data_IF_276251094354
#
_entry.id   IF_276251094354
#
_cell.length_a   1.000
_cell.length_b   1.000
_cell.length_c   1.000
_cell.angle_alpha   90.00
_cell.angle_beta   90.00
_cell.angle_gamma   90.00
#
_symmetry.space_group_name_H-M   'P 1'
#
loop_
_entity.id
_entity.type
_entity.pdbx_description
1 polymer ?
#
# COMPACT_ATOMS: atom_id res chain seq x y z
N UNK A 1 -12.40 16.39 -18.29
CA UNK A 1 -12.13 16.79 -16.61
C UNK A 1 -12.07 15.06 -16.18
N UNK A 2 -10.84 14.94 -15.44
CA UNK A 2 -11.08 14.30 -14.06
C UNK A 2 -11.85 14.53 -13.21
N UNK A 3 -12.48 13.26 -12.42
CA UNK A 3 -13.25 13.80 -11.51
C UNK A 3 -11.93 14.48 -9.95
N UNK A 4 -12.37 15.67 -9.33
CA UNK A 4 -12.05 16.37 -8.11
C UNK A 4 -11.78 14.75 -6.98
N UNK A 5 -12.47 13.98 -6.91
CA UNK A 5 -12.52 12.98 -5.88
C UNK A 5 -12.07 12.04 -6.58
N UNK A 6 -10.94 11.51 -7.99
CA UNK A 6 -10.08 10.90 -8.06
C UNK A 6 -8.57 11.48 -8.04
N UNK A 7 -8.71 12.66 -8.31
CA UNK A 7 -6.99 13.23 -7.82
C UNK A 7 -7.13 13.63 -6.34
N UNK A 8 -8.11 13.65 -5.30
CA UNK A 8 -8.16 13.15 -4.18
C UNK A 8 -7.89 12.05 -3.54
N UNK A 9 -8.26 11.14 -3.89
CA UNK A 9 -7.97 9.30 -3.82
C UNK A 9 -6.39 9.17 -4.53
N UNK A 10 -5.98 9.76 -5.23
CA UNK A 10 -4.64 9.50 -6.19
C UNK A 10 -3.28 10.01 -5.12
N UNK A 11 -3.65 11.71 -4.70
CA UNK A 11 -2.96 12.12 -3.74
C UNK A 11 -2.97 11.25 -2.03
N UNK A 12 -4.46 10.62 -1.53
CA UNK A 12 -4.08 9.96 -0.19
C UNK A 12 -3.39 8.77 -0.76
N UNK A 13 -3.95 7.56 -1.38
CA UNK A 13 -2.72 6.64 -1.68
C UNK A 13 -1.81 6.80 -2.23
N UNK A 14 -1.44 7.63 -2.77
CA UNK A 14 0.61 8.33 -2.91
C UNK A 14 1.20 8.69 -1.90
N UNK A 15 0.05 8.82 -0.80
CA UNK A 15 0.89 8.97 0.69
C UNK A 15 0.62 8.06 1.36
N UNK A 16 -0.06 6.95 1.27
CA UNK A 16 -0.03 5.97 1.65
C UNK A 16 0.97 4.43 1.38
N UNK A 17 1.08 4.76 0.07
CA UNK A 17 2.47 3.98 -0.48
C UNK A 17 3.50 4.85 0.31
N UNK A 18 3.88 5.77 0.42
CA UNK A 18 5.50 6.68 0.05
C UNK A 18 5.33 5.89 2.22
N UNK A 19 4.33 6.33 3.00
CA UNK A 19 4.27 5.99 4.44
C UNK A 19 4.59 4.15 4.18
N UNK A 20 3.81 3.39 3.75
CA UNK A 20 3.91 1.93 3.67
C UNK A 20 5.72 1.74 2.98
N UNK A 21 6.45 2.49 2.34
CA UNK A 21 7.79 2.13 1.60
C UNK A 21 8.52 2.84 2.68
N UNK A 22 8.63 3.55 3.37
CA UNK A 22 9.25 4.35 4.52
C UNK A 22 9.68 2.79 5.48
N UNK A 23 8.19 2.34 6.09
CA UNK A 23 8.01 1.73 7.13
C UNK A 23 9.02 0.15 6.77
N UNK A 24 8.80 0.09 5.11
CA UNK A 24 9.05 -1.55 4.86
C UNK A 24 10.58 -1.78 4.90
N UNK A 25 11.07 -0.30 4.15
CA UNK A 25 12.87 0.51 4.24
C UNK A 25 13.37 0.28 5.18
N UNK A 26 12.73 1.18 6.15
CA UNK A 26 13.72 1.92 7.08
C UNK A 26 12.81 1.33 8.56
N UNK A 27 12.08 1.42 8.83
CA UNK A 27 11.23 0.88 10.20
C UNK A 27 11.45 -0.40 10.21
N UNK A 28 11.40 -1.83 9.91
CA UNK A 28 11.39 -3.09 10.05
C UNK A 28 12.90 -3.40 10.82
N UNK A 29 14.15 -2.60 10.50
CA UNK A 29 15.25 -2.64 10.54
C UNK A 29 16.03 -2.17 11.86
N UNK A 30 14.86 -0.92 12.34
CA UNK A 30 15.06 0.10 13.44
C UNK A 30 14.35 -0.30 14.62
N UNK A 31 13.48 -1.49 14.14
CA UNK A 31 12.88 -2.03 15.25
C UNK A 31 14.35 -2.64 16.93
N UNK A 32 13.75 -2.39 17.80
CA UNK A 32 14.71 -2.56 18.86
C UNK A 32 14.17 -4.23 19.59
N UNK A 33 12.68 -4.60 19.36
CA UNK A 33 11.98 -5.48 19.78
C UNK A 33 11.17 -5.98 19.34
N UNK A 34 10.81 -7.09 19.43
CA UNK A 34 9.80 -8.16 18.96
C UNK A 34 8.35 -7.42 18.70
N UNK A 35 7.93 -7.02 19.73
CA UNK A 35 6.99 -6.48 19.93
C UNK A 35 6.21 -4.93 19.47
N UNK A 36 7.87 -3.73 19.14
CA UNK A 36 7.97 -2.88 18.07
C UNK A 36 7.60 -3.27 16.41
N UNK A 37 8.18 -4.67 16.26
CA UNK A 37 8.11 -5.29 14.84
C UNK A 37 6.93 -5.67 14.81
N UNK A 38 6.46 -6.44 15.40
CA UNK A 38 4.79 -6.52 15.47
C UNK A 38 3.30 -5.43 14.97
N UNK A 39 3.67 -4.74 16.39
CA UNK A 39 3.08 -3.18 15.81
C UNK A 39 3.07 -2.67 14.48
N UNK A 40 4.93 -2.69 14.42
CA UNK A 40 4.75 -1.91 13.25
C UNK A 40 4.28 -3.10 11.84
N UNK A 41 4.63 -3.86 11.80
CA UNK A 41 3.83 -4.77 10.78
C UNK A 41 2.27 -4.92 10.68
N UNK A 42 1.54 -4.88 11.86
CA UNK A 42 0.03 -4.07 11.95
C UNK A 42 -0.29 -3.31 11.35
N UNK A 43 0.50 -1.87 11.45
CA UNK A 43 0.08 -1.11 11.14
C UNK A 43 0.35 -0.65 9.55
N UNK A 44 1.30 -1.45 8.97
CA UNK A 44 1.65 -1.76 7.52
C UNK A 44 0.87 -2.33 7.31
N UNK A 45 0.30 -3.45 7.52
CA UNK A 45 -1.10 -3.66 6.85
C UNK A 45 -2.61 -3.31 7.07
N UNK A 46 -2.86 -2.61 7.57
CA UNK A 46 -4.14 -1.59 8.37
C UNK A 46 -3.88 -0.52 6.60
N UNK A 47 -2.59 -0.16 6.75
CA UNK A 47 -2.53 0.76 5.48
C UNK A 47 -2.67 0.62 4.18
N UNK A 48 -1.95 -0.75 4.10
CA UNK A 48 -2.38 -2.01 2.80
C UNK A 48 -3.75 -2.12 2.60
N UNK A 49 -4.51 -2.24 3.68
CA UNK A 49 -5.93 -2.09 3.28
C UNK A 49 -6.54 -0.67 3.28
N UNK A 50 -6.47 0.43 3.92
CA UNK A 50 -6.68 1.59 3.18
C UNK A 50 -6.25 1.67 1.89
N UNK A 51 -5.11 1.77 1.46
CA UNK A 51 -4.52 1.90 0.60
C UNK A 51 -5.43 0.99 -0.75
N UNK A 52 -5.62 -0.04 -0.61
CA UNK A 52 -6.33 -1.32 -1.72
C UNK A 52 -8.11 -1.11 -1.41
N UNK A 53 -8.64 -0.06 -0.51
CA UNK A 53 -10.10 0.32 -0.39
C UNK A 53 -9.78 1.62 -1.05
N UNK A 54 -9.18 2.42 -1.67
CA UNK A 54 -8.90 3.99 -1.99
C UNK A 54 -8.47 3.56 -3.47
N UNK A 55 -7.94 2.50 -3.90
CA UNK A 55 -7.96 1.46 -5.39
C UNK A 55 -9.19 1.53 -5.26
N UNK A 56 -9.61 0.54 -5.02
CA UNK A 56 -11.31 -0.07 -5.35
C UNK A 56 -12.08 0.92 -5.86
N UNK A 57 -12.45 2.57 -4.73
CA UNK A 57 -13.11 3.71 -5.18
C UNK A 57 -12.29 4.35 -6.47
N UNK A 58 -11.06 4.73 -6.56
CA UNK A 58 -10.17 4.96 -7.55
C UNK A 58 -10.90 4.64 -9.36
N UNK A 59 -11.02 3.08 -9.52
CA UNK A 59 -11.46 2.06 -10.48
C UNK A 59 -12.84 2.19 -10.60
N UNK A 60 -13.72 3.21 -9.23
CA UNK A 60 -15.14 3.58 -9.34
C UNK A 60 -15.21 4.74 -10.47
N UNK A 61 -14.12 5.52 -9.84
CA UNK A 61 -14.36 6.73 -10.22
C UNK A 61 -13.84 7.18 -12.36
N UNK A 62 -12.69 6.20 -12.45
CA UNK A 62 -12.35 5.64 -13.66
C UNK A 62 -13.56 5.38 -14.72
N UNK A 63 -14.63 4.85 -13.75
CA UNK A 63 -15.52 4.27 -14.43
C UNK A 63 -16.64 5.36 -15.18
N UNK A 64 -16.86 6.43 -14.24
CA UNK A 64 -17.40 7.42 -14.78
C UNK A 64 -16.16 8.30 -15.42
N UNK A 65 -15.32 8.55 -15.85
CA UNK A 65 -14.77 9.44 -16.52
C UNK A 65 -14.70 9.64 -18.23
N UNK A 66 -14.63 10.57 -18.83
CA UNK A 66 -14.96 10.36 -20.02
C UNK A 66 -13.61 9.13 -20.54
N UNK A 67 -13.99 8.97 -21.73
CA UNK A 67 -12.70 7.82 -22.55
C UNK A 67 -11.16 8.15 -22.45
N UNK A 68 -11.19 9.53 -23.18
CA UNK A 68 -10.12 10.17 -23.41
C UNK A 68 -9.20 10.29 -21.93
N UNK A 69 -9.71 10.23 -20.97
CA UNK A 69 -9.42 10.44 -19.13
C UNK A 69 -8.67 8.86 -18.54
N UNK A 70 -9.79 8.15 -19.14
CA UNK A 70 -9.94 6.64 -18.58
C UNK A 70 -8.73 5.84 -18.72
N UNK A 71 -7.71 6.10 -20.05
CA UNK A 71 -6.51 5.11 -20.11
C UNK A 71 -5.75 5.49 -19.40
N UNK A 72 -5.12 7.62 -19.62
CA UNK A 72 -4.49 7.88 -18.29
C UNK A 72 -4.75 7.01 -16.78
N UNK A 73 -5.44 7.39 -15.94
CA UNK A 73 -5.85 6.91 -14.66
C UNK A 73 -5.57 5.69 -14.40
N UNK A 74 -6.27 4.53 -15.71
CA UNK A 74 -6.40 3.32 -15.44
C UNK A 74 -4.60 2.92 -15.54
N UNK A 75 -3.82 3.33 -16.08
CA UNK A 75 -2.27 3.16 -16.43
C UNK A 75 -2.24 3.33 -14.86
N UNK A 76 -2.49 4.55 -13.91
CA UNK A 76 -1.90 5.41 -12.71
C UNK A 76 -2.50 4.28 -11.65
N UNK A 77 -3.87 3.57 -11.86
CA UNK A 77 -4.37 2.55 -10.90
C UNK A 77 -3.66 1.13 -11.07
N UNK A 78 -3.30 0.96 -12.37
CA UNK A 78 -2.27 -0.31 -12.04
C UNK A 78 -0.71 -0.52 -11.68
N UNK A 79 -0.19 0.74 -12.26
CA UNK A 79 1.21 1.14 -11.37
C UNK A 79 0.90 1.12 -9.42
N UNK A 80 -0.66 1.51 -9.01
CA UNK A 80 -0.25 1.25 -7.65
C UNK A 80 -0.68 -0.05 -7.67
N UNK A 81 -1.53 -0.69 -8.05
CA UNK A 81 -1.78 -2.04 -7.79
C UNK A 81 -0.49 -2.57 -7.78
N UNK A 82 0.38 -2.47 -8.48
CA UNK A 82 1.11 -3.42 -8.94
C UNK A 82 2.51 -3.37 -7.88
N UNK A 83 2.63 -1.83 -6.82
CA UNK A 83 3.69 -1.35 -6.08
C UNK A 83 2.86 -1.82 -4.38
N UNK A 84 1.45 -1.73 -4.25
CA UNK A 84 0.66 -2.60 -3.34
C UNK A 84 0.80 -4.26 -3.48
N UNK A 85 0.98 -5.32 -4.24
CA UNK A 85 1.64 -6.39 -4.55
C UNK A 85 2.52 -6.50 -4.45
N UNK A 86 3.89 -5.63 -4.76
CA UNK A 86 4.76 -5.95 -3.84
C UNK A 86 5.44 -5.73 -2.76
N UNK A 87 4.69 -4.77 -1.98
CA UNK A 87 4.57 -4.52 -0.55
C UNK A 87 3.99 -5.60 0.62
N UNK A 88 2.98 -6.26 0.05
CA UNK A 88 2.01 -7.57 0.29
C UNK A 88 2.95 -8.43 0.59
N UNK A 89 4.10 -8.41 -0.73
CA UNK A 89 4.80 -9.87 -0.51
C UNK A 89 6.20 -9.63 0.41
N UNK A 90 6.63 -8.06 0.13
CA UNK A 90 7.46 -7.85 1.50
C UNK A 90 7.19 -7.77 3.06
N UNK A 91 5.33 -7.30 2.69
CA UNK A 91 5.15 -7.87 4.34
C UNK A 91 5.29 -9.08 4.82
N UNK A 92 4.53 -10.11 4.14
CA UNK A 92 4.60 -11.42 4.03
C UNK A 92 5.88 -12.04 4.43
N UNK A 93 6.91 -11.89 3.95
CA UNK A 93 8.29 -12.07 4.18
C UNK A 93 8.84 -11.74 5.33
N UNK A 94 8.73 -10.70 5.92
CA UNK A 94 9.08 -9.94 7.06
C UNK A 94 8.25 -10.67 8.25
N UNK A 95 7.30 -11.05 8.02
CA UNK A 95 6.44 -12.16 8.63
C UNK A 95 6.38 -13.00 8.81
N UNK A 96 6.86 -14.01 7.49
CA UNK A 96 7.62 -14.86 8.07
C UNK A 96 8.69 -15.52 8.55
N UNK A 97 10.26 -14.23 8.29
CA UNK A 97 11.12 -14.08 9.18
C UNK A 97 11.03 -13.53 10.67
N UNK A 98 10.34 -12.79 10.82
CA UNK A 98 10.15 -12.99 12.30
C UNK A 98 9.33 -14.28 13.07
N UNK A 99 8.27 -14.78 12.39
CA UNK A 99 7.88 -15.81 13.28
C UNK A 99 9.14 -17.13 13.55
N UNK A 100 10.20 -17.11 12.18
CA UNK A 100 11.33 -18.17 12.05
C UNK A 100 11.27 -17.70 13.69
N UNK A 101 12.29 -16.14 13.56
CA UNK A 101 13.08 -15.48 14.77
C UNK A 101 12.39 -15.94 16.11
N UNK A 102 11.11 -16.45 16.77
CA UNK A 102 10.77 -16.71 17.18
C UNK A 102 10.71 -17.97 18.58
N UNK A 103 10.17 -19.29 16.83
CA UNK A 103 10.43 -20.66 17.18
C UNK A 103 11.78 -20.93 17.31
N UNK A 104 12.76 -20.01 17.41
CA UNK A 104 14.15 -20.22 17.07
C UNK A 104 14.91 -21.75 16.36
N UNK A 105 14.09 -21.38 14.97
CA UNK A 105 14.62 -22.40 14.01
C UNK A 105 15.37 -21.51 12.81
#
# INVERSE_FOLDING_TARGET
MSSHKFELLDEEVEALLDQITDKLECGIGQCKSQEERKTLLSEIERSLKDASDGLVEMDIEIKKAPLEYRNTMTSKVQRYQNELLRFLLMTRVSYLTFQRQIIGL
#
